data_IF_572235294373
#
_entry.id   IF_572235294373
#
_cell.length_a   1.000
_cell.length_b   1.000
_cell.length_c   1.000
_cell.angle_alpha   90.00
_cell.angle_beta   90.00
_cell.angle_gamma   90.00
#
_symmetry.space_group_name_H-M   'P 1'
#
loop_
_entity.id
_entity.type
_entity.pdbx_description
1 polymer ?
#
# COMPACT_ATOMS: atom_id res chain seq x y z
N UNK A 1 33.62 31.57 29.07
CA UNK A 1 32.58 31.35 29.45
C UNK A 1 32.36 30.42 28.00
N UNK A 2 32.34 28.59 27.79
CA UNK A 2 32.41 28.26 26.96
C UNK A 2 30.92 27.49 27.06
N UNK A 3 30.05 28.11 26.14
CA UNK A 3 28.25 27.65 26.29
C UNK A 3 28.44 26.44 25.46
N UNK A 4 27.95 25.44 25.86
CA UNK A 4 27.88 24.17 25.24
C UNK A 4 26.73 24.52 24.35
N UNK A 5 27.05 24.56 22.69
CA UNK A 5 26.04 24.43 21.81
C UNK A 5 25.80 23.05 21.70
N UNK A 6 24.85 22.73 22.24
CA UNK A 6 24.03 21.61 22.06
C UNK A 6 23.38 21.48 20.75
N UNK A 7 23.41 20.44 19.34
CA UNK A 7 22.59 21.37 18.49
C UNK A 7 21.02 20.83 18.87
N UNK A 8 20.61 21.66 18.65
CA UNK A 8 18.75 21.49 18.83
C UNK A 8 18.63 20.82 17.53
N UNK A 9 17.95 19.54 18.40
CA UNK A 9 17.56 18.94 17.71
C UNK A 9 16.03 19.44 16.74
N UNK A 10 16.04 19.55 15.93
CA UNK A 10 15.11 19.77 15.18
C UNK A 10 13.75 19.18 15.05
N UNK A 11 12.67 18.79 16.06
CA UNK A 11 11.94 18.29 15.91
C UNK A 11 10.93 18.57 14.59
N UNK A 12 11.48 17.83 13.26
CA UNK A 12 10.54 17.63 12.26
C UNK A 12 9.79 16.91 12.33
N UNK A 13 8.36 17.94 12.70
CA UNK A 13 7.09 17.50 13.15
C UNK A 13 6.44 16.94 11.43
N UNK A 14 6.30 15.88 11.46
CA UNK A 14 6.27 14.78 10.46
C UNK A 14 4.48 14.98 10.23
N UNK A 15 4.43 16.39 9.35
CA UNK A 15 3.11 16.46 8.71
C UNK A 15 2.44 15.49 8.08
N UNK A 16 0.94 15.49 7.71
CA UNK A 16 -0.03 14.13 7.54
C UNK A 16 0.32 14.11 5.85
N UNK A 17 1.35 14.92 5.08
CA UNK A 17 1.53 14.61 3.93
C UNK A 17 2.79 13.56 3.63
N UNK A 18 3.81 14.34 4.98
CA UNK A 18 5.09 13.36 4.80
C UNK A 18 3.82 11.73 5.16
N UNK A 19 3.24 11.17 6.08
CA UNK A 19 2.74 10.12 6.09
C UNK A 19 1.99 9.34 5.21
N UNK A 20 1.84 10.09 4.04
CA UNK A 20 1.69 9.13 2.58
C UNK A 20 2.18 9.15 1.54
N UNK A 21 3.63 8.57 1.79
CA UNK A 21 5.04 8.42 0.94
C UNK A 21 4.86 7.34 0.68
N UNK A 22 3.43 6.46 0.65
CA UNK A 22 3.45 5.15 -0.68
C UNK A 22 2.81 5.17 -1.76
N UNK A 23 2.91 4.26 -2.93
CA UNK A 23 2.30 4.05 -3.92
C UNK A 23 0.88 3.69 -3.24
N UNK A 24 -0.02 4.18 -3.38
CA UNK A 24 -1.54 3.54 -3.22
C UNK A 24 -2.07 1.86 -3.29
N UNK A 25 -2.96 1.66 -2.70
CA UNK A 25 -2.64 0.22 -2.83
C UNK A 25 -3.42 -0.52 -4.29
N UNK A 26 -2.59 -1.71 -4.62
CA UNK A 26 -2.83 -2.01 -5.81
C UNK A 26 -5.03 -2.20 -5.83
N UNK A 27 -5.17 -1.85 -7.07
CA UNK A 27 -6.61 -2.44 -8.00
C UNK A 27 -6.63 -3.62 -8.06
N UNK A 28 -7.66 -4.69 -7.17
CA UNK A 28 -7.36 -6.15 -7.98
C UNK A 28 -8.76 -6.21 -8.75
N UNK A 29 -8.73 -6.97 -9.88
CA UNK A 29 -9.95 -6.92 -10.93
C UNK A 29 -10.87 -8.34 -9.98
N UNK A 30 -12.02 -8.08 -9.95
CA UNK A 30 -12.73 -8.97 -9.32
C UNK A 30 -12.77 -10.45 -9.82
N UNK A 31 -12.47 -10.52 -10.80
CA UNK A 31 -12.24 -11.64 -11.96
C UNK A 31 -11.16 -12.54 -11.66
N UNK A 32 -10.08 -11.64 -10.79
CA UNK A 32 -8.95 -12.81 -10.13
C UNK A 32 -8.73 -12.39 -8.65
N UNK A 33 -9.70 -11.99 -8.23
CA UNK A 33 -9.60 -11.85 -6.93
C UNK A 33 -9.16 -12.64 -5.79
N UNK A 34 -10.24 -13.70 -6.29
CA UNK A 34 -10.23 -14.90 -5.62
C UNK A 34 -8.68 -15.57 -5.41
N UNK A 35 -8.02 -15.64 -6.15
CA UNK A 35 -6.82 -16.31 -6.89
C UNK A 35 -5.11 -15.62 -5.82
N UNK A 36 -5.74 -14.13 -6.10
CA UNK A 36 -4.86 -12.75 -5.81
C UNK A 36 -4.95 -12.91 -3.94
N UNK A 37 -6.08 -13.20 -3.72
CA UNK A 37 -5.89 -12.51 -2.20
C UNK A 37 -6.02 -13.76 -1.11
N UNK A 38 -5.63 -15.36 -2.11
CA UNK A 38 -5.85 -16.80 -1.29
C UNK A 38 -4.47 -16.74 -0.36
N UNK A 39 -4.69 -16.93 0.46
CA UNK A 39 -3.95 -17.34 1.78
C UNK A 39 -2.95 -15.33 2.30
N UNK A 40 -3.06 -14.60 1.37
CA UNK A 40 -2.56 -12.88 1.83
C UNK A 40 -3.66 -12.80 3.41
N UNK A 41 -2.31 -12.20 3.93
CA UNK A 41 -3.06 -11.23 4.94
C UNK A 41 -3.40 -10.15 5.23
N UNK A 42 -4.60 -9.73 5.38
CA UNK A 42 -5.27 -8.50 4.72
C UNK A 42 -5.30 -7.63 6.04
N UNK A 43 -4.74 -7.62 6.93
CA UNK A 43 -4.49 -6.85 8.37
C UNK A 43 -5.87 -6.83 9.13
N UNK A 44 -6.88 -7.73 8.98
CA UNK A 44 -8.70 -7.23 9.08
C UNK A 44 -8.28 -7.52 11.20
N UNK A 45 -7.73 -8.56 11.51
CA UNK A 45 -7.25 -8.47 13.38
C UNK A 45 -6.74 -7.03 13.79
N UNK A 46 -5.25 -6.52 13.00
CA UNK A 46 -4.73 -5.21 13.61
C UNK A 46 -5.74 -4.13 12.89
N UNK A 47 -6.29 -3.97 11.71
CA UNK A 47 -7.30 -2.71 11.71
C UNK A 47 -8.40 -2.65 12.84
N UNK A 48 -8.77 -4.32 13.12
CA UNK A 48 -10.16 -4.09 14.04
C UNK A 48 -9.40 -3.57 15.69
N UNK A 49 -8.29 -3.95 15.78
CA UNK A 49 -7.36 -3.52 16.98
C UNK A 49 -7.24 -1.50 17.12
N UNK A 50 -7.09 -1.45 15.96
CA UNK A 50 -6.56 0.01 15.66
C UNK A 50 -8.14 1.13 15.63
N UNK A 51 -8.90 0.39 15.15
CA UNK A 51 -10.84 0.84 15.58
C UNK A 51 -10.97 0.77 17.24
N UNK A 52 -10.61 0.07 17.57
CA UNK A 52 -10.91 -0.39 19.15
C UNK A 52 -10.10 0.46 19.83
N UNK A 53 -8.61 1.07 19.58
CA UNK A 53 -8.01 2.26 19.94
C UNK A 53 -8.65 3.20 19.66
N UNK A 54 -9.13 3.88 18.83
CA UNK A 54 -9.62 4.97 18.41
C UNK A 54 -11.11 5.09 18.49
N UNK A 55 -11.80 3.86 19.22
CA UNK A 55 -13.24 4.47 19.83
C UNK A 55 -12.96 4.63 21.19
N UNK A 56 -11.73 3.98 21.70
CA UNK A 56 -11.44 4.15 23.81
C UNK A 56 -10.64 5.47 23.69
N UNK A 57 -9.70 5.94 22.84
CA UNK A 57 -8.74 7.18 23.40
C UNK A 57 -9.27 8.39 22.44
N UNK A 58 -10.64 8.69 21.72
CA UNK A 58 -10.96 9.91 20.70
C UNK A 58 -9.53 10.54 19.75
N UNK A 59 -8.45 9.95 19.89
CA UNK A 59 -7.31 11.01 19.39
C UNK A 59 -6.25 10.05 18.90
N UNK A 60 -5.49 10.40 18.02
CA UNK A 60 -4.35 9.95 17.40
C UNK A 60 -3.42 9.63 18.09
N UNK A 61 -3.02 10.43 19.18
CA UNK A 61 -1.20 10.45 19.66
C UNK A 61 -1.80 8.89 20.50
N UNK A 62 -2.50 8.38 21.18
CA UNK A 62 -2.67 7.04 21.93
C UNK A 62 -2.79 5.65 21.27
N UNK A 63 -2.79 6.37 19.75
CA UNK A 63 -3.30 4.92 18.93
C UNK A 63 -1.62 4.47 18.28
N UNK A 64 -0.93 5.09 18.68
CA UNK A 64 0.00 5.36 17.17
C UNK A 64 0.99 3.96 17.30
N UNK A 65 0.79 3.19 18.29
CA UNK A 65 1.47 1.73 18.37
C UNK A 65 0.58 0.48 16.99
N UNK A 66 -0.64 0.73 17.24
CA UNK A 66 -1.78 0.20 16.32
C UNK A 66 -1.09 0.28 15.07
N UNK A 67 -1.80 1.87 14.63
CA UNK A 67 -1.21 2.57 13.29
C UNK A 67 0.22 2.28 12.73
N UNK A 68 1.18 1.65 13.51
CA UNK A 68 2.21 1.79 13.18
C UNK A 68 2.13 0.30 12.67
N UNK A 69 1.82 -0.83 13.51
CA UNK A 69 1.28 -2.09 13.00
C UNK A 69 0.39 -2.04 11.77
N UNK A 70 -0.47 -1.36 11.58
CA UNK A 70 -1.25 -1.09 10.99
C UNK A 70 -0.31 -0.97 9.14
N UNK A 71 0.04 -0.05 9.32
CA UNK A 71 1.47 0.32 8.01
C UNK A 71 2.14 -0.53 7.62
N UNK A 72 2.80 -1.37 8.93
CA UNK A 72 3.45 -2.55 8.25
C UNK A 72 2.94 -3.42 8.03
N UNK A 73 2.01 -4.40 8.37
CA UNK A 73 1.15 -5.25 7.43
C UNK A 73 0.38 -4.44 6.15
N UNK A 74 -0.24 -3.47 6.21
CA UNK A 74 -0.44 -3.00 4.63
C UNK A 74 0.58 -3.00 3.54
N UNK A 75 1.98 -2.51 4.17
CA UNK A 75 3.07 -2.04 3.06
C UNK A 75 3.44 -3.33 2.77
N UNK A 76 3.72 -4.58 3.82
CA UNK A 76 3.75 -6.13 2.99
C UNK A 76 2.68 -6.45 2.18
N UNK A 77 1.06 -6.29 2.60
CA UNK A 77 0.25 -7.14 1.78
C UNK A 77 0.53 -6.57 0.72
N UNK A 78 0.23 -4.98 0.28
CA UNK A 78 0.44 -4.41 -0.84
C UNK A 78 1.96 -4.68 -1.97
N UNK A 79 2.52 -4.86 -1.13
CA UNK A 79 4.15 -5.20 -1.71
C UNK A 79 3.47 -7.37 -2.53
N UNK A 80 3.21 -7.80 -1.51
CA UNK A 80 2.84 -9.35 -2.40
C UNK A 80 1.58 -8.88 -3.37
N UNK A 81 0.45 -8.65 -3.06
CA UNK A 81 -0.15 -8.22 -4.23
C UNK A 81 0.12 -7.65 -5.32
N UNK A 82 0.76 -6.55 -5.47
CA UNK A 82 1.69 -6.17 -6.72
C UNK A 82 2.46 -7.25 -7.23
N UNK A 83 2.86 -8.13 -6.79
CA UNK A 83 3.66 -9.31 -7.20
C UNK A 83 2.68 -10.24 -7.96
N UNK A 84 1.87 -10.77 -7.07
CA UNK A 84 0.87 -11.98 -7.33
C UNK A 84 -0.16 -10.95 -8.38
N UNK A 85 -0.15 -9.82 -8.80
CA UNK A 85 -1.18 -9.16 -9.95
C UNK A 85 0.08 -9.57 -11.09
N UNK A 86 1.29 -9.37 -11.31
CA UNK A 86 2.02 -8.95 -12.04
C UNK A 86 2.37 -10.27 -13.19
N UNK A 87 2.36 -11.06 -11.69
CA UNK A 87 2.60 -12.66 -12.11
C UNK A 87 1.46 -13.47 -13.21
N UNK A 88 0.34 -12.74 -12.71
CA UNK A 88 -1.07 -13.44 -13.23
C UNK A 88 -1.04 -12.89 -14.51
N UNK A 89 -0.54 -11.37 -14.54
CA UNK A 89 -0.60 -11.03 -15.90
C UNK A 89 0.51 -11.50 -16.82
N UNK A 90 1.55 -11.28 -16.01
CA UNK A 90 2.75 -12.67 -17.07
C UNK A 90 1.92 -14.00 -17.30
N UNK A 91 2.16 -14.88 -16.62
CA UNK A 91 1.08 -15.92 -17.03
C UNK A 91 -0.06 -15.65 -18.06
N UNK A 92 -0.68 -15.23 -17.96
CA UNK A 92 -1.74 -15.03 -19.17
C UNK A 92 -1.29 -14.27 -20.55
N UNK A 93 -0.48 -13.51 -20.16
CA UNK A 93 0.54 -12.87 -21.29
C UNK A 93 1.61 -14.05 -22.16
N UNK A 94 1.98 -15.37 -21.16
CA UNK A 94 2.42 -16.58 -21.85
C UNK A 94 1.74 -17.45 -22.86
N UNK A 95 0.19 -17.41 -22.28
CA UNK A 95 -0.62 -17.83 -22.77
C UNK A 95 -1.71 -17.53 -23.95
N UNK A 96 -1.36 -16.23 -24.31
CA UNK A 96 -2.64 -15.40 -25.34
C UNK A 96 -1.68 -15.44 -26.65
N UNK A 97 -2.63 -16.05 -27.47
CA UNK A 97 -1.74 -15.21 -29.13
C UNK A 97 -1.42 -14.07 -29.22
N UNK A 98 -0.54 -13.83 -29.96
CA UNK A 98 0.52 -12.48 -30.03
C UNK A 98 -0.64 -11.47 -30.28
N UNK A 99 -1.31 -11.43 -31.58
CA UNK A 99 -1.93 -10.65 -31.87
C UNK A 99 -3.18 -9.87 -30.54
N UNK A 100 -3.90 -10.84 -30.09
CA UNK A 100 -4.36 -10.04 -28.61
C UNK A 100 -3.75 -10.06 -27.65
N UNK A 101 -2.63 -10.12 -27.46
CA UNK A 101 -1.38 -9.70 -26.19
C UNK A 101 -1.38 -8.49 -26.81
N UNK A 102 -0.78 -8.21 -27.96
CA UNK A 102 -0.62 -6.73 -28.47
C UNK A 102 -1.97 -5.83 -28.00
N UNK A 103 -2.86 -5.68 -28.30
CA UNK A 103 -4.12 -5.07 -27.94
C UNK A 103 -3.68 -4.97 -26.55
N UNK A 104 -3.92 -6.03 -25.65
CA UNK A 104 -3.99 -5.93 -24.22
C UNK A 104 -2.79 -4.98 -23.65
N UNK A 105 -1.87 -5.09 -24.28
CA UNK A 105 -0.41 -4.04 -23.83
C UNK A 105 -0.80 -2.61 -24.29
N UNK A 106 -1.41 -2.46 -25.76
CA UNK A 106 -1.64 -1.16 -25.53
C UNK A 106 -3.12 -0.36 -25.06
N UNK A 107 -3.87 -1.21 -24.51
CA UNK A 107 -4.50 -0.90 -23.32
C UNK A 107 -4.22 -0.67 -22.09
N UNK A 108 -3.69 -1.25 -21.66
CA UNK A 108 -2.88 -1.47 -20.07
C UNK A 108 -1.78 0.09 -20.67
N UNK A 109 -1.59 0.65 -20.84
CA UNK A 109 -0.47 1.43 -21.83
C UNK A 109 -1.25 2.65 -21.43
N UNK A 110 -2.80 2.63 -21.98
CA UNK A 110 -3.77 3.98 -22.50
C UNK A 110 -4.09 4.31 -20.57
N UNK A 111 -4.32 2.79 -20.10
CA UNK A 111 -4.64 2.87 -18.76
C UNK A 111 -3.35 4.16 -17.73
N UNK A 112 -2.82 3.35 -18.25
CA UNK A 112 -1.51 4.22 -17.22
C UNK A 112 -1.13 5.45 -17.42
N UNK A 113 -1.51 6.20 -18.89
CA UNK A 113 -1.09 7.44 -18.68
C UNK A 113 -2.67 8.45 -18.79
N UNK A 114 -3.88 7.78 -18.43
CA UNK A 114 -5.05 7.98 -17.64
C UNK A 114 -4.70 8.37 -16.46
N UNK A 115 -4.28 7.43 -16.02
CA UNK A 115 -4.00 7.52 -14.17
C UNK A 115 -2.73 8.59 -13.44
N UNK A 116 -1.80 8.75 -14.50
CA UNK A 116 -1.00 9.59 -14.06
C UNK A 116 -1.32 11.22 -14.41
N UNK A 117 -2.50 11.54 -14.88
CA UNK A 117 -3.07 12.54 -15.29
C UNK A 117 -4.16 13.09 -14.34
#
# INVERSE_FOLDING_TARGET
MDVDSQPTMEETILVGDDLMMGPPSPVIPQEIASHVLEGVELCDGILRNLFLCLQINDIEPFCQDELALYRQCAEKRDKELRQRLQDSERKLGLSMPFDQAKVRASQLESEVTSLER
#
